data_IF_748256994618
#
_entry.id   IF_748256994618
#
_cell.length_a   1.000
_cell.length_b   1.000
_cell.length_c   1.000
_cell.angle_alpha   90.00
_cell.angle_beta   90.00
_cell.angle_gamma   90.00
#
_symmetry.space_group_name_H-M   'P 1'
#
loop_
_entity.id
_entity.type
_entity.pdbx_description
1 polymer ?
#
# COMPACT_ATOMS: atom_id res chain seq x y z
N UNK A 1 18.21 -25.64 -7.94
CA UNK A 1 16.96 -25.08 -7.09
C UNK A 1 16.43 -24.26 -6.35
N UNK A 2 15.35 -23.73 -7.00
CA UNK A 2 14.68 -22.73 -7.29
C UNK A 2 14.48 -22.16 -5.34
N UNK A 3 14.67 -21.43 -4.31
CA UNK A 3 14.42 -21.23 -3.19
C UNK A 3 12.86 -20.42 -3.16
N UNK A 4 12.27 -21.11 -2.81
CA UNK A 4 11.03 -20.42 -2.95
C UNK A 4 10.98 -19.25 -1.52
N UNK A 5 11.10 -18.07 -2.32
CA UNK A 5 11.01 -16.73 -1.21
C UNK A 5 9.47 -16.48 -0.76
N UNK A 6 9.48 -17.29 0.61
CA UNK A 6 8.14 -17.40 1.26
C UNK A 6 8.53 -15.95 1.92
N UNK A 7 7.50 -15.44 1.23
CA UNK A 7 6.84 -14.07 1.71
C UNK A 7 5.42 -14.22 2.82
N UNK A 8 5.68 -13.56 4.36
CA UNK A 8 5.41 -13.27 5.15
C UNK A 8 4.58 -12.15 5.00
N UNK A 9 3.44 -11.79 5.68
CA UNK A 9 3.01 -10.56 6.22
C UNK A 9 2.52 -10.36 7.55
N UNK A 10 2.73 -9.32 7.98
CA UNK A 10 2.98 -8.64 9.35
C UNK A 10 2.77 -7.87 9.44
N UNK A 11 2.05 -6.76 10.69
CA UNK A 11 2.65 -5.51 11.12
C UNK A 11 3.82 -5.05 10.77
N UNK A 12 3.75 -3.63 10.73
CA UNK A 12 4.93 -2.99 10.33
C UNK A 12 5.88 -2.25 11.72
N UNK A 13 6.83 -2.44 11.88
CA UNK A 13 7.65 -2.14 12.57
C UNK A 13 8.53 -0.60 12.49
N UNK A 14 9.21 0.17 13.23
CA UNK A 14 10.43 0.87 12.65
C UNK A 14 11.80 0.37 11.76
N UNK A 15 11.84 -0.88 12.42
CA UNK A 15 12.87 -1.58 11.42
C UNK A 15 12.33 -2.25 9.86
N UNK A 16 11.23 -1.85 9.30
CA UNK A 16 10.77 -1.92 7.96
C UNK A 16 11.30 -0.58 7.35
N UNK A 17 11.41 0.52 8.17
CA UNK A 17 10.94 2.15 7.60
C UNK A 17 12.04 2.37 6.20
N UNK A 18 13.42 1.90 6.15
CA UNK A 18 13.81 1.93 5.16
C UNK A 18 13.33 0.89 4.37
N UNK A 19 13.29 0.45 4.05
CA UNK A 19 12.76 -1.05 3.53
C UNK A 19 11.99 -0.56 2.68
N UNK A 20 10.33 -0.17 3.36
CA UNK A 20 8.81 0.64 2.65
C UNK A 20 9.48 1.37 2.28
N UNK A 21 10.21 2.78 2.68
CA UNK A 21 10.96 3.96 1.83
C UNK A 21 11.30 3.74 0.52
N UNK A 22 12.49 2.59 0.39
CA UNK A 22 12.91 2.01 -1.15
C UNK A 22 11.61 0.93 -1.72
N UNK A 23 10.81 0.52 -1.07
CA UNK A 23 10.27 0.19 -2.35
C UNK A 23 8.58 0.73 -2.29
N UNK A 24 8.50 1.92 -1.85
CA UNK A 24 7.36 3.23 -1.87
C UNK A 24 7.59 3.62 -3.02
N UNK A 25 9.16 4.25 -3.10
CA UNK A 25 9.65 5.10 -4.47
C UNK A 25 9.98 4.06 -5.62
N UNK A 26 9.88 2.78 -5.96
CA UNK A 26 10.07 1.72 -6.80
C UNK A 26 8.28 2.18 -7.34
N UNK A 27 7.32 1.88 -6.41
CA UNK A 27 6.22 1.74 -7.14
C UNK A 27 5.57 3.35 -7.41
N UNK A 28 6.27 4.10 -6.47
CA UNK A 28 5.37 5.75 -6.92
C UNK A 28 6.54 5.94 -8.59
N UNK A 29 7.60 5.99 -8.79
CA UNK A 29 8.21 5.97 -9.72
C UNK A 29 7.71 5.23 -11.32
N UNK A 30 6.54 3.97 -11.24
CA UNK A 30 5.94 3.66 -12.12
C UNK A 30 5.18 4.59 -12.64
N UNK A 31 5.12 6.06 -12.16
CA UNK A 31 3.92 6.95 -12.13
C UNK A 31 2.33 6.56 -12.90
N UNK A 32 1.98 5.36 -12.28
CA UNK A 32 1.28 4.65 -12.85
C UNK A 32 -0.05 4.35 -11.85
N UNK A 33 0.34 4.39 -10.41
CA UNK A 33 -0.44 3.41 -9.57
C UNK A 33 -0.81 4.44 -8.39
N UNK A 34 0.12 5.04 -8.07
CA UNK A 34 0.17 5.96 -6.58
C UNK A 34 -0.28 7.56 -7.07
N UNK A 35 -0.86 7.95 -5.92
CA UNK A 35 -0.66 9.44 -6.03
C UNK A 35 0.52 10.48 -5.81
N UNK A 36 1.53 9.58 -5.56
CA UNK A 36 2.77 9.97 -5.60
C UNK A 36 3.50 9.36 -6.89
N UNK A 37 4.35 10.74 -7.43
CA UNK A 37 5.79 10.29 -8.42
C UNK A 37 6.60 9.62 -8.59
N UNK A 38 7.25 10.17 -6.83
CA UNK A 38 8.22 9.35 -6.30
C UNK A 38 7.66 9.56 -4.98
N UNK A 39 9.03 8.93 -3.83
CA UNK A 39 8.93 8.26 -2.60
C UNK A 39 9.16 9.89 -2.00
N UNK A 40 8.26 10.56 -1.40
CA UNK A 40 8.62 11.81 -0.37
C UNK A 40 9.53 11.32 0.36
N UNK A 41 10.19 12.20 1.14
CA UNK A 41 11.51 12.20 1.56
C UNK A 41 11.90 11.12 2.85
N UNK A 42 12.83 10.59 2.75
CA UNK A 42 12.86 9.41 4.27
C UNK A 42 12.08 9.59 5.30
N UNK A 43 12.38 11.00 5.83
CA UNK A 43 12.08 11.83 7.09
C UNK A 43 10.37 11.52 7.24
N UNK A 44 9.85 12.23 5.69
CA UNK A 44 8.52 12.15 5.88
C UNK A 44 7.74 10.51 6.25
N UNK A 45 8.09 9.74 5.24
CA UNK A 45 7.72 8.43 5.45
C UNK A 45 7.87 8.12 6.60
N UNK A 46 9.34 8.37 7.89
CA UNK A 46 9.86 7.90 9.06
C UNK A 46 8.56 8.30 10.19
N UNK A 47 7.97 9.17 10.02
CA UNK A 47 7.09 10.54 10.49
C UNK A 47 5.65 9.23 10.37
N UNK A 48 5.43 9.25 8.85
CA UNK A 48 4.39 8.30 9.12
C UNK A 48 3.75 7.08 9.49
N UNK A 49 5.12 6.29 9.40
CA UNK A 49 5.17 4.93 9.81
C UNK A 49 5.22 5.29 11.25
N UNK A 50 5.97 5.69 12.10
CA UNK A 50 6.08 6.19 13.62
C UNK A 50 4.86 6.54 14.20
N UNK A 51 3.70 7.42 13.34
CA UNK A 51 2.56 8.01 13.89
C UNK A 51 1.56 6.73 13.73
N UNK A 52 1.69 5.79 12.82
CA UNK A 52 0.43 4.80 12.72
C UNK A 52 1.24 3.34 13.51
N UNK A 53 1.81 3.35 14.03
CA UNK A 53 2.90 2.61 14.82
C UNK A 53 1.88 3.11 16.79
N UNK A 54 2.41 4.44 16.79
CA UNK A 54 1.98 4.93 18.05
C UNK A 54 0.50 4.67 18.10
N UNK A 55 0.15 5.01 17.39
CA UNK A 55 -1.64 5.12 17.24
C UNK A 55 -2.52 3.57 16.87
N UNK A 56 -2.04 2.80 16.76
CA UNK A 56 -2.15 1.52 16.36
C UNK A 56 -2.51 1.29 14.91
N UNK A 57 -2.96 2.23 14.18
CA UNK A 57 -3.23 2.36 12.70
C UNK A 57 -3.14 1.05 11.82
N UNK A 58 -4.15 0.77 11.60
CA UNK A 58 -3.36 -0.77 10.17
C UNK A 58 -2.89 -0.57 9.55
N UNK A 59 -1.78 -1.04 9.63
CA UNK A 59 -0.80 -0.94 8.58
C UNK A 59 0.42 -2.45 8.87
N UNK A 60 0.38 -2.95 7.60
CA UNK A 60 0.95 -4.45 7.26
C UNK A 60 1.68 -4.28 5.91
N UNK A 61 2.77 -5.19 6.23
CA UNK A 61 3.89 -5.21 4.94
C UNK A 61 3.98 -6.60 4.82
N UNK A 62 4.16 -6.97 3.32
CA UNK A 62 4.58 -8.18 3.15
C UNK A 62 5.85 -8.23 2.97
N UNK A 63 6.94 -9.19 3.66
CA UNK A 63 8.16 -9.22 3.67
C UNK A 63 8.37 -10.70 3.43
N UNK A 64 9.83 -10.82 2.66
CA UNK A 64 11.13 -11.89 2.14
C UNK A 64 11.70 -12.01 3.08
N UNK A 65 12.15 -13.77 3.89
CA UNK A 65 13.12 -13.90 4.05
C UNK A 65 14.25 -14.34 3.50
N UNK A 66 15.24 -13.91 3.25
CA UNK A 66 16.95 -14.26 2.69
C UNK A 66 17.29 -13.52 1.42
N UNK A 67 18.33 -13.89 1.94
CA UNK A 67 19.42 -12.84 0.82
C UNK A 67 18.83 -12.71 -0.89
N UNK A 68 18.39 -11.27 -1.03
CA UNK A 68 18.06 -11.15 -2.45
C UNK A 68 19.44 -11.28 -3.12
N UNK A 69 19.55 -11.60 -4.08
CA UNK A 69 21.80 -11.90 -4.90
C UNK A 69 21.87 -11.33 -4.73
N UNK A 70 23.50 -10.73 -4.67
CA UNK A 70 24.56 -9.89 -5.29
C UNK A 70 24.20 -8.46 -6.44
N UNK A 71 23.69 -9.54 -7.53
CA UNK A 71 23.17 -8.72 -8.77
C UNK A 71 22.07 -7.66 -8.51
N UNK A 72 21.25 -7.99 -7.68
CA UNK A 72 19.77 -7.20 -6.91
C UNK A 72 20.31 -5.83 -6.38
N UNK A 73 21.74 -6.63 -5.43
CA UNK A 73 22.09 -5.43 -4.11
C UNK A 73 22.59 -4.02 -4.57
N UNK A 74 23.04 -3.96 -6.11
CA UNK A 74 23.74 -2.82 -6.74
C UNK A 74 23.44 -1.01 -6.17
N UNK A 75 22.79 -1.68 -4.86
CA UNK A 75 22.37 -0.27 -3.84
C UNK A 75 22.06 -0.35 -2.60
N UNK A 76 23.00 -1.33 -2.03
CA UNK A 76 23.19 -0.99 -0.53
C UNK A 76 22.48 -2.36 0.38
N UNK A 77 23.28 -3.23 0.89
CA UNK A 77 23.40 -4.11 1.56
C UNK A 77 21.61 -3.89 2.66
N UNK A 78 20.77 -5.22 2.72
CA UNK A 78 19.88 -5.20 3.30
C UNK A 78 20.00 -6.19 4.52
N UNK A 79 20.36 -6.37 5.86
CA UNK A 79 20.10 -7.10 6.25
C UNK A 79 18.79 -7.32 7.23
N UNK A 80 17.88 -7.99 6.85
CA UNK A 80 16.62 -7.94 7.12
C UNK A 80 16.02 -7.95 6.19
N UNK A 81 14.59 -8.55 6.94
CA UNK A 81 13.59 -8.66 5.64
C UNK A 81 13.20 -7.74 4.84
N UNK A 82 13.52 -7.70 3.90
CA UNK A 82 12.62 -6.78 2.86
C UNK A 82 11.27 -6.88 2.87
N UNK A 83 10.99 -5.52 2.97
CA UNK A 83 9.51 -4.93 2.22
C UNK A 83 9.01 -5.24 1.14
N UNK A 84 8.59 -5.91 0.32
CA UNK A 84 7.86 -6.17 -0.85
C UNK A 84 6.47 -5.89 -1.72
N UNK A 85 6.13 -5.13 -0.53
CA UNK A 85 4.78 -4.43 -0.84
C UNK A 85 4.33 -4.30 0.55
N UNK A 86 2.96 -3.49 0.74
CA UNK A 86 2.30 -2.79 2.05
C UNK A 86 0.38 -2.30 2.00
N UNK A 87 0.16 -2.64 2.92
CA UNK A 87 -1.37 -2.30 2.83
C UNK A 87 -1.29 -1.35 4.15
N UNK A 88 -1.93 -0.15 4.44
CA UNK A 88 -2.57 0.69 5.48
C UNK A 88 -4.21 1.36 5.19
N UNK A 89 -4.69 1.30 6.75
CA UNK A 89 -5.82 2.30 6.66
C UNK A 89 -5.30 3.26 7.64
N UNK A 90 -5.62 4.67 6.64
CA UNK A 90 -5.45 5.93 8.23
C UNK A 90 -6.52 6.55 7.85
N UNK A 91 -6.87 6.59 9.64
CA UNK A 91 -8.57 7.23 10.02
C UNK A 91 -8.45 8.55 9.73
N UNK A 92 -9.31 9.14 9.37
CA UNK A 92 -9.72 10.32 9.18
C UNK A 92 -10.05 11.07 10.19
N UNK A 93 -9.30 12.37 10.48
CA UNK A 93 -8.93 13.34 11.51
C UNK A 93 -10.26 14.14 11.96
N UNK A 94 -10.98 14.27 10.99
CA UNK A 94 -12.45 15.12 11.15
C UNK A 94 -13.25 14.25 12.05
N UNK A 95 -13.77 14.71 13.26
CA UNK A 95 -14.66 13.87 13.93
C UNK A 95 -16.14 13.41 13.50
N UNK A 96 -16.89 14.40 12.35
CA UNK A 96 -17.43 13.71 11.88
C UNK A 96 -17.15 12.41 10.63
N UNK A 97 -16.43 12.19 10.28
CA UNK A 97 -15.80 11.19 9.48
C UNK A 97 -14.62 10.39 10.76
N UNK A 98 -14.69 10.31 11.69
CA UNK A 98 -14.01 9.65 12.45
C UNK A 98 -13.98 7.98 12.50
N UNK A 99 -15.35 7.24 11.78
CA UNK A 99 -15.45 5.74 11.29
C UNK A 99 -14.99 5.88 9.94
N UNK A 100 -14.44 6.62 9.27
CA UNK A 100 -13.89 6.67 8.12
C UNK A 100 -12.14 6.62 8.05
N UNK A 101 -11.99 5.79 7.45
CA UNK A 101 -10.33 5.31 6.41
C UNK A 101 -10.03 5.39 5.06
N UNK A 102 -8.69 5.87 4.73
CA UNK A 102 -8.64 6.14 3.26
C UNK A 102 -7.29 4.64 3.56
N UNK A 103 -7.41 3.95 2.81
CA UNK A 103 -6.85 2.37 2.48
C UNK A 103 -5.84 3.41 0.85
N UNK A 104 -4.03 3.14 1.65
CA UNK A 104 -3.34 3.08 0.51
C UNK A 104 -2.71 2.03 0.43
N UNK A 105 -2.22 0.97 -0.55
CA UNK A 105 -1.23 0.08 -1.11
C UNK A 105 -0.47 -0.03 -2.26
N UNK A 106 0.92 -0.89 -2.04
CA UNK A 106 1.19 -1.15 -3.24
C UNK A 106 2.26 -2.43 -3.11
N UNK A 107 2.79 -2.98 -4.31
CA UNK A 107 3.86 -4.15 -4.86
C UNK A 107 4.43 -3.84 -5.63
N UNK A 108 5.88 -4.73 -4.94
CA UNK A 108 6.56 -4.83 -6.48
C UNK A 108 6.05 -5.40 -7.45
N UNK A 109 6.91 -5.17 -8.63
CA UNK A 109 6.04 -5.85 -10.04
C UNK A 109 6.11 -6.99 -9.94
N UNK A 110 7.38 -8.07 -9.06
CA UNK A 110 7.98 -9.13 -9.18
C UNK A 110 6.69 -10.28 -8.34
N UNK A 111 6.03 -9.09 -7.13
CA UNK A 111 4.94 -9.96 -6.37
C UNK A 111 3.79 -9.43 -6.83
N UNK A 112 3.42 -9.33 -8.13
CA UNK A 112 1.93 -9.10 -8.85
C UNK A 112 1.52 -10.41 -8.82
N UNK A 113 0.21 -10.22 -9.11
CA UNK A 113 -0.58 -11.46 -9.55
C UNK A 113 -0.50 -12.67 -9.08
N UNK A 114 0.14 -12.66 -8.04
CA UNK A 114 0.36 -13.53 -6.81
C UNK A 114 -0.55 -13.96 -5.79
N UNK A 115 -2.01 -13.25 -5.73
CA UNK A 115 -2.76 -13.34 -4.55
C UNK A 115 -2.03 -12.79 -3.68
N UNK A 116 -0.82 -11.87 -3.14
CA UNK A 116 -0.08 -11.43 -2.63
C UNK A 116 -1.17 -10.25 -1.91
N UNK A 117 -1.60 -9.29 -2.69
CA UNK A 117 -2.59 -7.76 -3.09
C UNK A 117 -3.47 -8.61 -1.87
N UNK A 118 -4.33 -9.68 -2.63
CA UNK A 118 -5.40 -10.20 -1.63
C UNK A 118 -5.38 -10.55 0.16
N UNK A 119 -4.18 -10.61 -0.03
CA UNK A 119 -3.83 -11.54 1.61
C UNK A 119 -3.45 -9.98 2.31
N UNK A 120 -3.01 -8.98 1.76
CA UNK A 120 -2.58 -7.85 2.70
C UNK A 120 -3.50 -6.87 2.85
N UNK A 121 -4.56 -6.80 1.87
CA UNK A 121 -5.74 -5.87 1.82
C UNK A 121 -6.77 -6.42 2.77
N UNK A 122 -6.84 -7.73 2.93
CA UNK A 122 -7.76 -8.43 3.94
C UNK A 122 -7.41 -8.62 5.21
N UNK A 123 -6.13 -8.69 5.35
CA UNK A 123 -5.52 -8.38 6.84
C UNK A 123 -5.45 -7.16 7.46
N UNK A 124 -5.24 -5.96 6.76
CA UNK A 124 -5.41 -4.49 6.64
C UNK A 124 -6.88 -4.43 7.10
N UNK A 125 -8.07 -4.52 6.67
CA UNK A 125 -9.50 -4.94 6.06
C UNK A 125 -9.92 -4.86 7.84
N UNK A 126 -9.87 -6.24 8.20
CA UNK A 126 -9.62 -7.17 8.98
C UNK A 126 -9.29 -6.06 10.65
N UNK A 127 -8.61 -5.51 10.55
CA UNK A 127 -7.53 -4.62 11.40
C UNK A 127 -8.03 -3.32 11.45
N UNK A 128 -8.89 -3.09 10.29
CA UNK A 128 -9.35 -1.50 10.39
C UNK A 128 -10.53 -1.84 11.24
N UNK A 129 -11.18 -2.85 10.80
CA UNK A 129 -12.47 -3.11 11.57
C UNK A 129 -12.47 -3.34 13.14
N UNK A 130 -11.26 -4.01 13.51
CA UNK A 130 -10.84 -4.05 14.94
C UNK A 130 -10.88 -2.61 15.62
N UNK A 131 -9.91 -2.25 14.75
CA UNK A 131 -9.51 -0.52 15.49
C UNK A 131 -10.75 0.27 15.26
N UNK A 132 -12.28 0.06 15.10
CA UNK A 132 -13.55 0.63 15.11
C UNK A 132 -13.92 1.38 13.84
N UNK A 133 -12.89 1.25 12.72
CA UNK A 133 -13.70 1.88 11.76
C UNK A 133 -14.92 1.04 10.87
N UNK A 134 -16.14 1.47 10.25
CA UNK A 134 -17.03 0.88 9.71
C UNK A 134 -17.18 0.74 8.02
N UNK A 135 -16.20 2.14 7.73
CA UNK A 135 -16.08 2.27 6.57
C UNK A 135 -14.70 2.63 6.06
N UNK A 136 -14.02 2.29 4.87
CA UNK A 136 -12.98 2.36 4.24
C UNK A 136 -12.73 2.50 2.83
N UNK A 137 -12.04 3.93 2.59
CA UNK A 137 -12.38 4.10 1.52
C UNK A 137 -10.77 4.20 0.50
N UNK A 138 -11.12 4.17 -0.99
CA UNK A 138 -9.89 4.30 -1.53
C UNK A 138 -10.33 5.15 -3.15
N UNK A 139 -9.25 5.53 -3.90
CA UNK A 139 -9.15 5.82 -4.96
C UNK A 139 -8.06 5.10 -6.28
N UNK A 140 -8.82 4.83 -7.33
CA UNK A 140 -8.01 4.18 -7.95
C UNK A 140 -8.23 5.00 -9.50
N UNK A 141 -6.76 4.90 -10.29
CA UNK A 141 -7.05 5.51 -11.63
C UNK A 141 -7.98 4.75 -12.62
N UNK A 142 -8.45 5.03 -13.18
CA UNK A 142 -9.80 4.07 -14.18
C UNK A 142 -9.03 3.50 -14.96
N UNK A 143 -7.91 3.65 -15.63
CA UNK A 143 -6.60 2.37 -16.40
C UNK A 143 -6.61 1.34 -15.61
N UNK A 144 -6.10 1.38 -14.51
CA UNK A 144 -6.29 0.36 -13.04
C UNK A 144 -6.56 -1.02 -13.26
N UNK A 145 -7.05 -1.49 -13.60
CA UNK A 145 -7.80 -2.69 -14.04
C UNK A 145 -7.82 -3.79 -13.03
N UNK A 146 -6.10 -4.00 -12.85
CA UNK A 146 -5.94 -4.82 -11.94
C UNK A 146 -6.03 -4.85 -10.38
N UNK A 147 -5.97 -3.16 -10.27
CA UNK A 147 -6.18 -3.39 -8.81
C UNK A 147 -7.75 -2.84 -8.28
N UNK A 148 -8.81 -2.64 -9.26
CA UNK A 148 -10.18 -2.80 -9.17
C UNK A 148 -10.44 -3.87 -8.90
N UNK A 149 -10.53 -4.61 -9.87
CA UNK A 149 -10.87 -6.23 -9.39
C UNK A 149 -10.25 -6.63 -8.30
N UNK A 150 -9.19 -6.30 -7.85
CA UNK A 150 -9.03 -6.60 -6.61
C UNK A 150 -9.59 -6.47 -5.09
N UNK A 151 -9.91 -5.05 -5.55
CA UNK A 151 -10.79 -4.25 -4.98
C UNK A 151 -12.54 -4.65 -4.60
N UNK A 152 -12.83 -4.99 -6.17
CA UNK A 152 -14.23 -5.85 -6.47
C UNK A 152 -13.82 -6.66 -5.84
N UNK A 153 -13.20 -7.82 -6.07
CA UNK A 153 -12.75 -8.99 -5.43
C UNK A 153 -13.06 -9.19 -3.54
N UNK A 154 -12.59 -8.58 -3.13
CA UNK A 154 -12.66 -7.72 -1.80
C UNK A 154 -13.69 -7.34 -0.78
N UNK A 155 -14.92 -6.63 -2.01
CA UNK A 155 -15.92 -6.34 -1.67
C UNK A 155 -16.06 -4.49 -1.58
N UNK A 156 -15.04 -4.11 -2.10
CA UNK A 156 -15.38 -2.56 -2.55
C UNK A 156 -16.01 -2.42 -3.83
N UNK A 157 -17.14 -1.14 -3.42
CA UNK A 157 -18.08 -1.13 -4.70
C UNK A 157 -17.52 0.66 -5.33
N UNK A 158 -17.92 0.69 -6.65
CA UNK A 158 -17.64 2.04 -7.25
C UNK A 158 -18.69 2.99 -6.39
N UNK A 159 -18.21 3.69 -6.41
CA UNK A 159 -19.30 5.02 -6.06
C UNK A 159 -19.02 6.21 -6.16
N UNK A 160 -18.34 6.68 -7.61
CA UNK A 160 -17.76 8.40 -8.17
C UNK A 160 -16.98 8.19 -9.12
N UNK A 161 -16.96 8.76 -10.18
CA UNK A 161 -15.84 9.00 -10.82
C UNK A 161 -15.54 10.48 -11.13
N UNK A 162 -14.25 10.80 -10.94
CA UNK A 162 -13.37 11.84 -11.11
C UNK A 162 -12.84 12.14 -12.18
N UNK A 163 -13.59 12.93 -13.35
CA UNK A 163 -13.06 13.54 -14.38
C UNK A 163 -12.08 14.21 -14.39
N UNK A 164 -10.79 13.87 -14.80
CA UNK A 164 -9.40 14.82 -15.04
C UNK A 164 -9.15 15.17 -13.52
N UNK A 165 -9.44 13.36 -12.78
CA UNK A 165 -9.39 13.52 -11.86
C UNK A 165 -7.58 13.73 -11.31
N UNK A 166 -6.89 13.37 -12.13
CA UNK A 166 -4.90 13.50 -11.68
C UNK A 166 -4.56 14.63 -12.95
N UNK A 167 -3.56 14.70 -13.27
CA UNK A 167 -2.62 15.33 -13.99
C UNK A 167 -1.31 14.68 -13.87
N UNK A 168 -0.59 13.94 -14.68
CA UNK A 168 0.69 12.74 -14.38
C UNK A 168 1.37 13.34 -15.75
N UNK A 169 2.49 13.42 -16.01
CA UNK A 169 3.32 14.07 -17.50
C UNK A 169 2.61 14.90 -18.22
N UNK A 170 1.12 15.75 -17.80
CA UNK A 170 0.60 16.69 -18.98
C UNK A 170 -0.40 15.73 -19.56
N UNK A 171 -0.94 14.94 -19.06
CA UNK A 171 -2.25 14.03 -19.70
C UNK A 171 -3.04 13.85 -18.41
N UNK A 172 -4.10 14.12 -18.69
CA UNK A 172 -5.32 14.35 -17.40
C UNK A 172 -5.54 12.59 -17.37
N UNK A 173 -5.75 12.20 -16.35
CA UNK A 173 -6.31 10.92 -15.86
C UNK A 173 -8.27 10.82 -15.58
N UNK A 174 -8.53 9.99 -15.66
CA UNK A 174 -10.03 9.86 -14.65
C UNK A 174 -9.40 8.90 -13.29
N UNK A 175 -9.61 9.36 -12.42
CA UNK A 175 -10.13 8.63 -10.92
C UNK A 175 -11.11 7.90 -10.17
N UNK A 176 -11.45 6.99 -10.39
CA UNK A 176 -12.27 6.24 -9.78
C UNK A 176 -12.36 6.06 -8.14
N UNK A 177 -13.24 6.78 -7.49
CA UNK A 177 -13.80 6.42 -5.92
C UNK A 177 -14.34 4.96 -5.43
N UNK A 178 -13.68 4.23 -4.47
CA UNK A 178 -14.25 2.99 -4.19
C UNK A 178 -14.49 3.15 -3.04
N UNK A 179 -15.30 2.37 -1.95
CA UNK A 179 -15.39 2.04 -0.90
C UNK A 179 -16.21 0.64 -0.27
N UNK A 180 -15.79 0.26 0.96
CA UNK A 180 -16.06 -1.20 1.72
C UNK A 180 -16.87 -0.53 3.02
N UNK A 181 -17.86 -1.12 3.09
CA UNK A 181 -18.37 -1.40 4.40
C UNK A 181 -17.90 -2.02 5.57
N UNK A 182 -17.56 -1.64 6.61
CA UNK A 182 -16.88 -3.00 7.16
C UNK A 182 -17.73 -3.43 8.59
#
# INVERSE_FOLDING_TARGET
>A
MNRVNTVEIGPITEAHIESFHKTLDVVARERRYLAFLEAPPLESTRAFILNNIAHGYPQFVATVAGEVSAAEVSAGEVLGRDVVGWCDVTPKSRPIYAHCGVLGMGLLPRFRGQGLGTRLITRTLHAARAFGLSRVELTVREDNRSAIALYEKVGFVTEGLQRNGALVDGEYENIIEMAILL
#
